data_IF_516453289594
#
_entry.id   IF_516453289594
#
_cell.length_a   1.000
_cell.length_b   1.000
_cell.length_c   1.000
_cell.angle_alpha   90.00
_cell.angle_beta   90.00
_cell.angle_gamma   90.00
#
_symmetry.space_group_name_H-M   'P 1'
#
loop_
_entity.id
_entity.type
_entity.pdbx_description
1 polymer ?
#
# COMPACT_ATOMS: atom_id res chain seq x y z
N UNK A 1 -25.87 -31.12 -28.30
CA UNK A 1 -24.90 -30.88 -27.33
C UNK A 1 -24.85 -29.26 -27.15
N UNK A 2 -25.62 -28.60 -26.31
CA UNK A 2 -25.66 -27.44 -25.76
C UNK A 2 -23.51 -26.91 -25.54
N UNK A 3 -23.21 -25.84 -26.57
CA UNK A 3 -21.71 -25.69 -26.31
C UNK A 3 -22.09 -24.27 -25.15
N UNK A 4 -21.28 -24.39 -24.63
CA UNK A 4 -20.67 -23.48 -23.25
C UNK A 4 -20.90 -22.03 -24.05
N UNK A 5 -21.00 -21.03 -23.31
CA UNK A 5 -21.01 -20.10 -23.74
C UNK A 5 -19.77 -19.57 -24.14
N UNK A 6 -18.98 -19.04 -24.97
CA UNK A 6 -17.91 -18.71 -25.27
C UNK A 6 -17.21 -17.41 -24.43
N UNK A 7 -16.09 -18.67 -23.52
CA UNK A 7 -14.55 -17.14 -23.06
C UNK A 7 -14.39 -16.27 -23.83
N UNK A 8 -14.92 -15.17 -23.42
CA UNK A 8 -14.10 -14.08 -23.93
C UNK A 8 -12.84 -13.94 -24.32
N UNK A 9 -12.13 -14.13 -25.10
CA UNK A 9 -10.75 -14.20 -25.47
C UNK A 9 -9.73 -12.76 -24.99
N UNK A 10 -10.67 -11.84 -25.29
CA UNK A 10 -9.89 -10.36 -24.90
C UNK A 10 -9.58 -10.32 -22.92
N UNK A 11 -10.11 -11.18 -22.56
CA UNK A 11 -9.83 -10.58 -20.52
C UNK A 11 -8.69 -11.90 -20.29
N UNK A 12 -8.06 -11.15 -20.06
CA UNK A 12 -6.46 -11.97 -19.29
C UNK A 12 -6.64 -11.77 -17.72
N UNK A 13 -6.92 -12.93 -16.89
CA UNK A 13 -7.16 -13.13 -15.81
C UNK A 13 -5.80 -13.14 -14.82
N UNK A 14 -6.13 -12.49 -13.86
CA UNK A 14 -4.73 -12.49 -12.82
C UNK A 14 -4.91 -13.86 -12.01
N UNK A 15 -3.97 -14.08 -11.12
CA UNK A 15 -3.85 -15.08 -10.59
C UNK A 15 -4.87 -15.00 -9.36
N UNK A 16 -4.74 -13.96 -8.96
CA UNK A 16 -5.20 -13.33 -7.64
C UNK A 16 -6.06 -11.54 -7.98
N UNK A 17 -7.55 -11.92 -7.24
CA UNK A 17 -7.62 -10.45 -6.83
C UNK A 17 -7.06 -9.89 -5.99
N UNK A 18 -7.14 -9.23 -6.06
CA UNK A 18 -6.49 -7.30 -5.47
C UNK A 18 -7.39 -6.88 -5.36
N UNK A 19 -7.62 -5.91 -4.15
CA UNK A 19 -7.99 -5.11 -3.52
C UNK A 19 -6.72 -3.69 -3.19
N UNK A 20 -7.27 -2.60 -3.34
CA UNK A 20 -6.12 -1.21 -3.09
C UNK A 20 -7.54 -0.42 -2.31
N UNK A 21 -6.83 0.01 -1.45
CA UNK A 21 -6.94 0.53 -0.28
C UNK A 21 -5.77 2.26 0.01
N UNK A 22 -6.69 3.20 0.15
CA UNK A 22 -6.21 4.40 0.40
C UNK A 22 -6.10 5.11 1.86
N UNK A 23 -4.91 5.54 2.61
CA UNK A 23 -5.18 5.80 4.02
C UNK A 23 -4.82 7.86 4.05
N UNK A 24 -5.30 8.36 4.59
CA UNK A 24 -4.47 9.51 4.96
C UNK A 24 -4.55 9.70 6.40
N UNK A 25 -3.33 9.44 6.94
CA UNK A 25 -2.61 10.51 8.27
C UNK A 25 -1.78 11.69 8.62
N UNK A 26 -1.86 12.19 9.74
CA UNK A 26 -0.92 13.16 10.01
C UNK A 26 0.38 12.80 10.46
N UNK A 27 1.55 12.65 10.11
CA UNK A 27 2.77 11.70 10.92
C UNK A 27 2.77 13.13 12.51
N UNK A 28 2.89 12.20 13.24
CA UNK A 28 2.81 13.14 14.77
C UNK A 28 1.91 13.70 15.29
N UNK A 29 0.71 12.96 15.51
CA UNK A 29 -0.01 13.72 17.18
C UNK A 29 0.89 12.79 17.76
N UNK A 30 1.75 12.76 18.43
CA UNK A 30 2.40 12.01 20.10
C UNK A 30 1.42 12.18 20.75
N UNK A 31 0.02 12.04 21.35
CA UNK A 31 -0.50 12.49 22.69
C UNK A 31 0.60 12.55 23.80
N UNK A 32 0.63 14.05 24.05
CA UNK A 32 1.49 14.55 24.28
C UNK A 32 1.41 14.11 26.00
N UNK A 33 1.16 13.28 26.64
CA UNK A 33 1.12 13.06 27.86
C UNK A 33 1.70 13.02 29.00
N UNK A 34 2.58 14.19 28.72
CA UNK A 34 3.43 14.57 29.96
C UNK A 34 2.76 14.34 31.80
N UNK A 35 4.28 14.22 31.98
CA UNK A 35 4.04 13.69 33.58
C UNK A 35 2.95 12.36 34.18
N UNK A 36 3.28 11.05 34.45
CA UNK A 36 4.53 11.64 35.62
C UNK A 36 5.03 9.79 35.43
N UNK A 37 6.71 9.83 36.03
CA UNK A 37 7.08 8.68 36.75
C UNK A 37 7.69 7.27 35.91
N UNK A 38 8.97 6.98 35.90
CA UNK A 38 9.86 6.12 36.04
C UNK A 38 9.76 4.78 34.94
N UNK A 39 10.39 4.38 34.62
CA UNK A 39 11.43 3.38 34.14
C UNK A 39 10.45 2.22 33.23
N UNK A 40 10.32 1.83 31.96
CA UNK A 40 10.29 1.18 31.29
C UNK A 40 10.59 1.48 29.73
N UNK A 41 11.50 0.77 29.25
CA UNK A 41 11.49 0.41 28.00
C UNK A 41 10.81 0.45 27.19
N UNK A 42 10.88 1.52 26.03
CA UNK A 42 9.94 2.56 24.87
C UNK A 42 9.46 0.98 24.01
N UNK A 43 8.39 0.73 24.19
CA UNK A 43 7.24 -0.43 22.85
C UNK A 43 7.48 0.68 22.02
N UNK A 44 7.77 0.33 20.97
CA UNK A 44 6.69 1.07 19.63
C UNK A 44 5.72 0.16 19.49
N UNK A 45 4.29 2.26 19.57
CA UNK A 45 2.90 1.39 19.53
C UNK A 45 2.63 0.58 18.64
N UNK A 46 1.94 -0.30 19.18
CA UNK A 46 0.93 -1.00 17.65
C UNK A 46 0.20 -1.10 17.39
N UNK A 47 -0.22 0.21 16.41
CA UNK A 47 -1.46 0.89 16.02
C UNK A 47 -2.47 -0.24 15.84
N UNK A 48 -3.52 -0.24 16.48
CA UNK A 48 -4.85 -1.01 16.77
C UNK A 48 -5.88 -0.99 15.40
N UNK A 49 -6.17 -2.55 15.26
CA UNK A 49 -7.02 -2.65 14.28
C UNK A 49 -7.89 -1.57 13.92
N UNK A 50 -8.47 -1.37 14.76
CA UNK A 50 -9.34 0.53 15.10
C UNK A 50 -9.08 1.16 14.96
N UNK A 51 -7.81 1.95 15.01
CA UNK A 51 -6.89 3.13 14.51
C UNK A 51 -6.86 3.23 12.59
N UNK A 52 -6.46 1.86 12.56
CA UNK A 52 -6.51 1.88 10.95
C UNK A 52 -7.77 1.19 10.48
N UNK A 53 -8.57 1.06 10.86
CA UNK A 53 -10.03 1.07 10.06
C UNK A 53 -10.65 2.26 10.05
N UNK A 54 -10.34 3.20 11.39
CA UNK A 54 -10.90 4.80 11.05
C UNK A 54 -10.49 5.51 10.06
N UNK A 55 -9.69 5.12 9.38
CA UNK A 55 -8.75 6.16 8.62
C UNK A 55 -8.25 5.86 7.20
N UNK A 56 -8.70 4.53 6.86
CA UNK A 56 -8.34 3.78 5.14
C UNK A 56 -10.12 3.39 4.68
N UNK A 57 -9.95 3.82 3.51
CA UNK A 57 -10.83 3.99 2.46
C UNK A 57 -10.55 2.38 1.31
N UNK A 58 -11.18 1.54 1.05
CA UNK A 58 -11.09 0.73 0.10
C UNK A 58 -11.59 1.87 -1.49
N UNK A 59 -10.41 1.62 -2.15
CA UNK A 59 -11.07 2.46 -3.27
C UNK A 59 -11.57 1.37 -4.50
N UNK A 60 -11.24 -0.08 -4.50
CA UNK A 60 -11.97 -1.10 -5.38
C UNK A 60 -10.82 -2.16 -5.33
N UNK A 61 -10.92 -3.16 -6.38
CA UNK A 61 -10.61 -4.44 -6.41
C UNK A 61 -10.05 -4.86 -7.89
N UNK A 62 -8.99 -5.30 -8.41
CA UNK A 62 -9.39 -5.71 -9.73
C UNK A 62 -8.64 -7.61 -9.31
N UNK A 63 -9.44 -8.10 -10.70
CA UNK A 63 -8.89 -9.48 -11.46
C UNK A 63 -8.63 -9.65 -12.69
N UNK A 64 -8.37 -8.63 -13.87
CA UNK A 64 -7.71 -9.25 -14.82
C UNK A 64 -6.84 -7.95 -15.17
N UNK A 65 -6.02 -7.70 -16.00
CA UNK A 65 -4.98 -7.03 -16.71
C UNK A 65 -6.22 -5.99 -16.93
N UNK A 66 -7.23 -6.44 -17.63
CA UNK A 66 -8.36 -5.04 -18.60
C UNK A 66 -8.88 -4.20 -17.34
N UNK A 67 -9.16 -4.52 -16.17
CA UNK A 67 -9.92 -4.43 -14.88
C UNK A 67 -8.43 -3.05 -14.23
N UNK A 68 -7.01 -3.64 -14.35
CA UNK A 68 -5.56 -3.14 -13.43
C UNK A 68 -5.65 -1.75 -14.37
N UNK A 69 -5.39 -2.16 -15.55
CA UNK A 69 -4.86 -0.42 -16.71
C UNK A 69 -5.76 0.35 -16.48
N UNK A 70 -7.31 0.83 -16.76
CA UNK A 70 -8.02 2.03 -15.75
C UNK A 70 -8.07 2.30 -14.52
N UNK A 71 -7.66 1.08 -13.89
CA UNK A 71 -7.58 1.39 -12.45
C UNK A 71 -6.43 2.30 -12.36
N UNK A 72 -5.73 1.95 -12.63
CA UNK A 72 -4.10 2.51 -12.05
C UNK A 72 -4.10 4.16 -12.96
N UNK A 73 -4.55 4.03 -14.23
CA UNK A 73 -4.89 5.05 -15.21
C UNK A 73 -5.59 6.14 -14.35
N UNK A 74 -6.92 5.82 -13.71
CA UNK A 74 -7.81 7.22 -12.94
C UNK A 74 -7.19 7.23 -11.53
N UNK A 75 -6.34 6.04 -11.22
CA UNK A 75 -5.33 6.72 -9.55
C UNK A 75 -4.71 7.93 -9.82
N UNK A 76 -5.15 8.60 -8.60
CA UNK A 76 -3.84 9.93 -8.52
C UNK A 76 -2.61 9.32 -8.51
N UNK A 77 -1.70 10.20 -9.12
CA UNK A 77 -0.35 9.55 -8.84
C UNK A 77 0.17 9.71 -8.01
N UNK A 78 0.96 9.07 -7.36
CA UNK A 78 1.78 9.03 -5.88
C UNK A 78 2.40 10.44 -5.67
N UNK A 79 3.13 11.19 -6.75
CA UNK A 79 3.67 12.76 -6.70
C UNK A 79 2.97 13.52 -6.55
N UNK A 80 1.45 13.40 -6.96
CA UNK A 80 0.50 14.57 -7.16
C UNK A 80 -0.25 14.29 -5.50
N UNK A 81 -0.12 13.41 -4.73
CA UNK A 81 -0.75 13.49 -3.40
C UNK A 81 -0.37 14.47 -2.28
N UNK A 82 -1.18 15.19 -1.84
CA UNK A 82 -0.52 16.35 -0.85
C UNK A 82 -0.14 16.11 0.34
N UNK A 83 1.39 16.34 0.04
CA UNK A 83 2.37 16.36 0.93
C UNK A 83 1.79 17.75 2.32
N UNK A 84 1.51 18.71 1.73
CA UNK A 84 1.06 19.55 3.10
C UNK A 84 -0.64 20.12 2.40
N UNK A 85 -1.31 19.74 3.65
CA UNK A 85 -2.47 20.46 3.65
C UNK A 85 -2.84 21.00 2.08
N UNK A 86 -3.88 20.48 1.62
CA UNK A 86 -5.40 21.10 1.70
C UNK A 86 -6.15 19.67 2.10
N UNK A 87 -7.29 19.89 2.83
CA UNK A 87 -8.67 19.16 3.04
C UNK A 87 -8.97 18.53 1.48
N UNK A 88 -9.98 17.57 1.77
CA UNK A 88 -10.71 16.98 0.35
C UNK A 88 -11.73 18.20 -0.25
N UNK A 89 -11.71 18.99 1.08
CA UNK A 89 -12.35 20.39 -0.16
C UNK A 89 -11.74 20.90 -1.02
N UNK A 90 -10.20 20.71 -1.35
CA UNK A 90 -9.77 21.45 -2.36
C UNK A 90 -9.69 20.94 -3.67
N UNK A 91 -11.07 19.51 -4.07
CA UNK A 91 -11.16 19.21 -5.26
C UNK A 91 -12.11 19.50 -6.04
N UNK A 92 -12.26 20.92 -5.51
CA UNK A 92 -13.50 21.95 -6.05
C UNK A 92 -13.25 23.29 -5.57
N UNK A 93 -12.58 23.88 -5.29
CA UNK A 93 -12.39 25.22 -5.11
C UNK A 93 -11.17 26.12 -5.35
N UNK A 94 -11.55 26.95 -6.30
CA UNK A 94 -10.55 27.45 -6.97
C UNK A 94 -10.00 29.21 -6.23
N UNK A 95 -10.05 29.57 -5.08
CA UNK A 95 -9.80 30.51 -4.10
C UNK A 95 -8.94 30.05 -2.68
N UNK A 96 -7.97 29.74 -3.41
CA UNK A 96 -6.22 29.77 -2.80
C UNK A 96 -5.93 31.59 -2.46
N UNK A 97 -6.22 32.11 -1.57
CA UNK A 97 -5.37 33.38 -0.93
C UNK A 97 -6.29 33.87 0.53
N UNK A 98 -5.44 32.60 1.16
CA UNK A 98 -5.71 32.69 2.61
C UNK A 98 -4.18 32.14 3.10
N UNK A 99 -3.25 32.70 3.39
CA UNK A 99 -1.93 32.06 4.43
C UNK A 99 -1.71 30.31 4.67
N UNK A 100 -1.69 29.55 4.11
CA UNK A 100 -1.28 28.63 4.28
C UNK A 100 -0.65 28.35 5.94
N UNK A 101 -1.58 27.22 6.58
CA UNK A 101 -1.34 26.86 7.96
C UNK A 101 0.18 25.78 7.51
N UNK A 102 1.25 25.90 8.48
CA UNK A 102 2.57 25.22 8.24
C UNK A 102 2.11 23.99 8.16
N UNK A 103 3.10 23.55 7.08
CA UNK A 103 3.31 22.26 6.27
C UNK A 103 2.89 20.87 7.60
N UNK A 104 1.30 20.70 7.76
CA UNK A 104 0.91 19.20 8.10
C UNK A 104 1.88 18.22 7.37
N UNK A 105 2.57 17.46 8.23
CA UNK A 105 3.33 16.41 8.05
C UNK A 105 2.35 15.31 7.52
N UNK A 106 1.85 15.71 6.34
CA UNK A 106 0.77 14.90 6.03
C UNK A 106 1.62 12.95 5.60
N UNK A 107 0.66 11.93 5.86
CA UNK A 107 1.42 10.90 4.84
C UNK A 107 0.08 10.17 4.24
N UNK A 108 0.29 9.89 3.03
CA UNK A 108 -0.84 9.51 2.49
C UNK A 108 -0.06 7.49 2.10
N UNK A 109 -0.78 6.67 2.02
CA UNK A 109 -0.76 5.50 1.57
C UNK A 109 -1.68 4.93 0.88
N UNK A 110 -0.83 4.03 -0.35
CA UNK A 110 -1.73 3.52 -1.41
C UNK A 110 -1.34 1.68 -0.82
N UNK A 111 -2.46 0.92 -0.60
CA UNK A 111 -2.01 -0.53 -0.39
C UNK A 111 -3.15 -0.99 -1.00
N UNK A 112 -1.79 -2.46 -1.94
CA UNK A 112 -2.50 -3.21 -2.82
C UNK A 112 -2.35 -4.42 -2.09
N UNK A 113 -2.95 -4.80 -1.73
CA UNK A 113 -2.85 -6.68 -1.19
C UNK A 113 -4.19 -7.38 -1.61
N UNK A 114 -3.71 -8.68 -1.83
CA UNK A 114 -4.71 -9.58 -1.95
C UNK A 114 -6.04 -9.97 -0.97
N UNK A 115 -7.24 -10.13 -2.16
CA UNK A 115 -8.53 -9.97 -1.73
C UNK A 115 -8.33 -10.86 -0.39
N UNK A 116 -9.41 -10.47 0.30
CA UNK A 116 -9.42 -10.55 1.83
C UNK A 116 -8.37 -10.84 2.98
N UNK A 117 -7.15 -10.17 2.69
CA UNK A 117 -6.02 -9.68 3.07
C UNK A 117 -6.13 -8.54 3.36
N UNK A 118 -6.46 -7.96 4.88
CA UNK A 118 -5.97 -7.01 5.20
C UNK A 118 -4.61 -6.18 5.40
N UNK A 119 -4.46 -4.92 4.96
CA UNK A 119 -3.08 -4.12 5.30
C UNK A 119 -3.19 -4.06 6.44
N UNK A 120 -3.02 -4.85 7.53
CA UNK A 120 -3.21 -4.99 9.04
C UNK A 120 -1.85 -5.93 9.30
N UNK A 121 -1.52 -5.91 10.70
CA UNK A 121 -0.51 -6.55 11.34
C UNK A 121 -1.11 -7.95 11.74
N UNK A 122 -2.37 -7.60 12.22
CA UNK A 122 -3.28 -8.50 12.86
C UNK A 122 -4.10 -9.63 12.02
N UNK A 123 -4.28 -9.01 10.70
CA UNK A 123 -4.79 -10.18 9.55
C UNK A 123 -3.71 -11.81 9.87
N UNK A 124 -4.65 -12.43 9.92
CA UNK A 124 -4.32 -13.88 9.61
C UNK A 124 -2.71 -14.33 9.00
N UNK A 125 -3.10 -13.63 7.52
CA UNK A 125 -1.72 -14.06 6.39
C UNK A 125 -0.60 -12.99 6.62
N UNK A 126 -0.94 -11.76 7.60
CA UNK A 126 0.58 -11.10 8.01
C UNK A 126 1.07 -11.78 9.47
N UNK A 127 0.29 -12.22 10.07
CA UNK A 127 0.85 -12.60 11.23
C UNK A 127 2.11 -13.89 10.96
N UNK A 128 3.15 -13.13 11.92
CA UNK A 128 4.17 -14.00 11.70
C UNK A 128 4.84 -13.72 10.95
N UNK A 129 4.66 -13.19 9.60
CA UNK A 129 5.12 -12.77 8.51
C UNK A 129 6.16 -11.63 8.54
N UNK A 130 6.53 -10.69 7.54
CA UNK A 130 7.23 -9.47 7.97
C UNK A 130 6.98 -8.96 6.63
N UNK A 131 7.75 -7.67 6.23
CA UNK A 131 7.55 -6.82 5.34
C UNK A 131 8.83 -6.35 5.26
N UNK A 132 9.32 -6.49 3.43
CA UNK A 132 10.87 -5.81 3.63
C UNK A 132 10.07 -4.18 3.23
N UNK A 133 11.44 -3.23 2.70
CA UNK A 133 11.07 -1.63 3.32
C UNK A 133 12.21 -1.56 2.18
N UNK A 134 12.00 -0.51 1.14
CA UNK A 134 12.61 0.69 0.46
C UNK A 134 12.51 2.01 0.46
N UNK A 135 12.87 2.23 0.96
CA UNK A 135 12.89 4.24 1.04
C UNK A 135 13.79 4.54 -0.48
N UNK A 136 12.96 5.34 -0.92
CA UNK A 136 12.96 6.24 -2.37
C UNK A 136 12.93 7.55 -2.34
N UNK A 137 13.42 8.37 -2.95
CA UNK A 137 14.11 9.71 -3.06
C UNK A 137 12.89 10.30 -3.95
N UNK A 138 12.28 11.76 -3.87
CA UNK A 138 11.57 12.33 -4.04
C UNK A 138 11.44 12.49 -5.52
N UNK A 139 10.45 11.96 -6.31
CA UNK A 139 9.98 11.70 -7.95
C UNK A 139 10.38 10.80 -8.14
N UNK A 140 10.78 9.82 -7.80
CA UNK A 140 10.70 8.14 -8.95
C UNK A 140 9.47 7.45 -8.10
N UNK A 141 8.46 7.97 -7.13
CA UNK A 141 7.86 6.74 -6.39
C UNK A 141 6.60 6.65 -7.31
N UNK A 142 6.01 7.51 -9.05
CA UNK A 142 5.14 7.29 -9.83
C UNK A 142 5.19 6.06 -10.28
N UNK A 143 6.97 5.99 -10.86
CA UNK A 143 7.18 4.95 -11.59
C UNK A 143 7.59 3.83 -10.77
N UNK A 144 7.88 3.73 -10.13
CA UNK A 144 8.43 2.69 -8.97
C UNK A 144 7.32 2.28 -8.87
N UNK A 145 6.25 2.67 -7.94
CA UNK A 145 4.97 2.31 -7.86
C UNK A 145 4.31 1.05 -8.83
N UNK A 146 3.86 1.90 -10.10
CA UNK A 146 3.50 0.97 -11.49
C UNK A 146 4.46 -0.05 -11.83
N UNK A 147 5.59 0.20 -11.60
CA UNK A 147 6.27 -0.97 -12.13
C UNK A 147 6.14 -2.34 -10.94
N UNK A 148 6.36 -1.64 -9.82
CA UNK A 148 5.85 -2.83 -8.89
C UNK A 148 4.60 -3.43 -8.57
N UNK A 149 3.28 -2.34 -8.72
CA UNK A 149 2.22 -2.94 -9.05
C UNK A 149 2.25 -4.29 -10.05
N UNK A 150 2.68 -3.89 -11.22
CA UNK A 150 2.71 -5.03 -12.37
C UNK A 150 3.66 -6.04 -12.05
N UNK A 151 4.60 -5.89 -11.58
CA UNK A 151 5.70 -6.84 -11.08
C UNK A 151 4.54 -7.58 -9.61
N UNK A 152 3.77 -7.35 -9.26
CA UNK A 152 3.08 -8.04 -8.09
C UNK A 152 1.52 -8.89 -8.59
N UNK A 153 1.26 -8.29 -9.65
CA UNK A 153 -0.01 -9.23 -10.21
C UNK A 153 0.48 -9.97 -11.50
N UNK A 154 1.91 -9.93 -12.08
CA UNK A 154 1.82 -10.49 -12.77
C UNK A 154 3.17 -11.87 -12.21
N UNK A 155 2.94 -11.78 -10.88
CA UNK A 155 3.84 -13.02 -9.55
C UNK A 155 5.62 -13.20 -10.59
N UNK A 156 5.66 -12.06 -10.46
CA UNK A 156 7.27 -12.34 -10.84
C UNK A 156 8.14 -12.15 -9.63
N UNK A 157 7.41 -11.55 -8.32
CA UNK A 157 8.17 -11.13 -7.14
C UNK A 157 7.86 -13.14 -6.59
N UNK A 158 9.69 -12.92 -6.22
CA UNK A 158 9.46 -14.60 -5.69
C UNK A 158 10.29 -15.65 -6.94
N UNK A 159 10.89 -15.10 -7.76
CA UNK A 159 11.33 -15.99 -8.88
C UNK A 159 10.96 -16.88 -9.50
N UNK A 160 11.30 -18.09 -10.00
CA UNK A 160 11.03 -19.25 -10.60
C UNK A 160 9.98 -20.22 -9.37
N UNK A 161 10.02 -20.24 -7.93
CA UNK A 161 9.65 -20.92 -7.37
C UNK A 161 8.03 -20.42 -6.65
N UNK A 162 7.17 -20.75 -7.71
CA UNK A 162 5.45 -20.45 -7.23
C UNK A 162 5.46 -20.29 -5.39
N UNK A 163 5.58 -21.23 -5.16
CA UNK A 163 5.40 -21.39 -3.40
C UNK A 163 6.03 -20.08 -2.49
N UNK A 164 7.08 -19.45 -3.49
CA UNK A 164 7.61 -18.23 -2.65
C UNK A 164 7.01 -17.31 -2.99
N UNK A 165 6.38 -16.74 -4.18
CA UNK A 165 5.20 -16.40 -4.84
C UNK A 165 4.09 -16.15 -3.95
N UNK A 166 3.78 -17.05 -4.02
CA UNK A 166 2.66 -17.49 -2.89
C UNK A 166 2.68 -16.93 -1.52
N UNK A 167 3.76 -16.77 -0.68
CA UNK A 167 4.20 -15.95 0.34
C UNK A 167 4.07 -14.53 0.27
N UNK A 168 3.96 -13.70 -0.96
CA UNK A 168 3.22 -11.91 -1.14
C UNK A 168 1.96 -12.26 -0.34
N UNK A 169 1.98 -11.08 0.10
CA UNK A 169 0.19 -10.47 0.49
C UNK A 169 0.29 -9.26 -0.10
N UNK A 170 0.98 -8.23 -0.06
CA UNK A 170 1.05 -7.44 -1.04
C UNK A 170 2.02 -6.04 -0.51
N UNK A 171 1.77 -4.90 -1.41
CA UNK A 171 2.54 -3.71 -1.45
C UNK A 171 1.89 -2.36 -0.65
N UNK A 172 2.67 -1.60 0.01
CA UNK A 172 2.57 -0.53 0.75
C UNK A 172 3.44 0.73 0.03
N UNK A 173 2.99 2.03 -0.42
CA UNK A 173 3.69 3.13 -1.08
C UNK A 173 3.04 4.17 -0.26
N UNK A 174 4.14 4.67 1.16
CA UNK A 174 3.77 5.57 1.95
C UNK A 174 4.49 6.77 0.97
N UNK A 175 3.54 7.88 0.86
CA UNK A 175 4.08 9.24 0.26
C UNK A 175 4.16 10.35 1.24
N UNK A 176 5.19 10.58 1.85
CA UNK A 176 5.73 11.78 2.92
C UNK A 176 6.50 12.57 2.60
N UNK A 177 6.64 14.07 3.44
CA UNK A 177 7.58 15.16 2.45
C UNK A 177 8.64 14.59 2.28
N UNK A 178 9.39 14.17 3.19
CA UNK A 178 11.13 14.09 2.66
C UNK A 178 11.39 13.04 1.55
N UNK A 179 11.06 11.92 2.01
CA UNK A 179 11.13 10.36 1.45
C UNK A 179 9.78 9.57 1.29
N UNK A 180 9.67 8.66 0.03
CA UNK A 180 8.68 7.78 0.15
C UNK A 180 9.26 6.71 0.20
N UNK A 181 7.95 5.72 1.10
CA UNK A 181 8.47 4.32 1.50
C UNK A 181 7.89 3.28 0.99
N UNK A 182 8.29 2.41 0.18
CA UNK A 182 7.51 0.80 -0.09
C UNK A 182 7.49 -0.13 0.64
N UNK A 183 6.92 -0.52 1.06
CA UNK A 183 6.84 -1.65 1.84
C UNK A 183 6.13 -3.09 1.02
N UNK A 184 7.31 -4.15 0.81
CA UNK A 184 6.18 -5.67 0.53
C UNK A 184 5.90 -6.54 1.54
N UNK A 185 4.61 -6.75 1.54
CA UNK A 185 4.05 -7.35 2.86
C UNK A 185 4.28 -9.13 2.45
N UNK A 186 5.06 -9.66 3.26
CA UNK A 186 5.38 -11.37 2.86
C UNK A 186 4.69 -12.49 4.04
N UNK A 187 4.26 -13.51 4.16
CA UNK A 187 3.41 -14.29 4.89
C UNK A 187 4.68 -14.75 5.61
N UNK A 188 4.55 -15.55 6.58
CA UNK A 188 5.79 -16.32 7.48
C UNK A 188 6.47 -17.23 6.11
N UNK A 189 7.60 -16.73 6.52
CA UNK A 189 8.68 -17.53 5.16
C UNK A 189 9.86 -17.56 6.04
N UNK A 190 10.86 -18.74 5.60
CA UNK A 190 11.77 -19.50 5.66
C UNK A 190 13.69 -17.96 5.14
N UNK A 191 14.55 -17.99 5.65
CA UNK A 191 15.34 -16.93 5.29
C UNK A 191 15.81 -17.35 3.87
N UNK A 192 15.85 -18.31 3.29
CA UNK A 192 15.76 -18.43 1.87
C UNK A 192 15.15 -17.85 0.94
N UNK A 193 13.70 -18.05 1.40
CA UNK A 193 12.32 -17.72 0.56
C UNK A 193 11.96 -16.13 0.64
N UNK A 194 12.79 -15.48 1.87
CA UNK A 194 12.67 -14.56 1.97
C UNK A 194 13.98 -13.61 1.19
N UNK A 195 15.42 -13.97 0.74
CA UNK A 195 16.33 -13.76 0.17
C UNK A 195 16.00 -13.95 -1.47
N UNK A 196 15.13 -14.71 -1.97
CA UNK A 196 14.40 -15.27 -3.43
C UNK A 196 13.95 -13.44 -3.23
N UNK A 197 12.79 -13.41 -2.89
CA UNK A 197 12.10 -12.34 -2.71
C UNK A 197 12.22 -11.05 -2.65
N UNK A 198 13.92 -11.01 -2.22
CA UNK A 198 14.59 -9.66 -1.66
C UNK A 198 15.25 -9.18 -3.17
N UNK A 199 15.59 -10.64 -3.44
CA UNK A 199 16.38 -10.60 -5.21
C UNK A 199 15.77 -10.26 -6.52
N UNK A 200 14.40 -10.77 -6.43
CA UNK A 200 13.39 -10.51 -7.33
C UNK A 200 13.04 -9.01 -7.43
N UNK A 201 13.04 -8.14 -6.12
CA UNK A 201 12.54 -6.72 -6.32
C UNK A 201 13.48 -5.74 -6.83
#
# INVERSE_FOLDING_TARGET
>A
GAAAPGVDDSIHPLKYTWDVWFSQRQAGTKSNKKDEKAGAPVQKEKESREDWEGGVVKLGGFSSIESLHPFLAHLVPPSALPASTHSTYSLFSTDADEAAPAATNLICDYNVFRSSIAPAWEDSANVGGGRWVVRLRKGVADRVWEEVVYALVSERIGGDDERVGDKVNGVVLSVRRDEDILSLWVAPSSRTERDIIRDSL
#
